data_IF_733279213360
#
_entry.id   IF_733279213360
#
_cell.length_a   1.000
_cell.length_b   1.000
_cell.length_c   1.000
_cell.angle_alpha   90.00
_cell.angle_beta   90.00
_cell.angle_gamma   90.00
#
_symmetry.space_group_name_H-M   'P 1'
#
loop_
_entity.id
_entity.type
_entity.pdbx_description
1 polymer ?
#
# COMPACT_ATOMS: atom_id res chain seq x y z
N UNK A 1 12.05 23.39 33.65
CA UNK A 1 11.74 24.28 33.39
C UNK A 1 10.94 25.04 32.54
N UNK A 2 10.13 24.72 32.15
CA UNK A 2 9.23 25.41 30.81
C UNK A 2 9.43 27.20 30.98
N UNK A 3 10.43 27.21 29.53
CA UNK A 3 10.77 28.29 29.32
C UNK A 3 9.31 28.91 28.58
N UNK A 4 8.65 30.08 28.92
CA UNK A 4 7.43 30.99 28.60
C UNK A 4 7.74 31.14 27.05
N UNK A 5 7.05 30.94 26.04
CA UNK A 5 6.86 31.38 24.70
C UNK A 5 5.82 32.80 25.18
N UNK A 6 6.74 33.68 24.22
CA UNK A 6 6.41 34.71 24.08
C UNK A 6 5.61 35.04 22.27
N UNK A 7 4.18 35.29 22.06
CA UNK A 7 3.94 35.23 21.15
C UNK A 7 4.61 36.52 19.83
N UNK A 8 5.22 36.13 19.12
CA UNK A 8 5.78 37.04 17.99
C UNK A 8 4.63 37.40 17.07
N UNK A 9 4.02 38.56 16.71
CA UNK A 9 3.49 38.88 15.99
C UNK A 9 3.86 39.38 14.57
N UNK A 10 3.37 38.62 13.42
CA UNK A 10 4.81 38.98 12.31
C UNK A 10 3.58 38.80 11.03
N UNK A 11 2.50 40.06 10.76
CA UNK A 11 2.36 40.97 9.25
C UNK A 11 1.64 41.88 9.12
N UNK A 12 2.02 42.73 8.76
CA UNK A 12 1.23 43.98 7.69
C UNK A 12 0.51 44.88 8.52
N UNK A 13 0.99 46.26 9.47
CA UNK A 13 0.36 47.04 10.37
C UNK A 13 -0.67 47.28 9.85
N UNK A 14 -1.45 47.83 8.82
CA UNK A 14 -2.18 48.55 8.28
C UNK A 14 -4.02 47.37 8.43
N UNK A 15 -2.98 46.12 8.30
CA UNK A 15 -4.90 45.16 8.70
C UNK A 15 -4.64 44.96 9.83
N UNK A 16 -4.04 44.81 11.42
CA UNK A 16 -3.88 44.75 12.38
C UNK A 16 -4.53 45.46 12.92
N UNK A 17 -4.87 46.98 12.71
CA UNK A 17 -5.46 47.84 13.51
C UNK A 17 -7.18 48.00 13.49
N UNK A 18 -7.49 47.82 12.53
CA UNK A 18 -8.74 47.09 12.22
C UNK A 18 -9.56 45.76 12.57
N UNK A 19 -8.60 44.96 13.03
CA UNK A 19 -8.91 43.53 13.75
C UNK A 19 -8.60 43.70 15.33
N UNK A 20 -7.84 44.52 15.78
CA UNK A 20 -7.12 44.27 17.22
C UNK A 20 -8.45 45.17 17.92
N UNK A 21 -9.13 46.21 17.29
CA UNK A 21 -10.50 47.34 18.15
C UNK A 21 -11.47 45.77 18.17
N UNK A 22 -11.92 45.12 17.75
CA UNK A 22 -12.81 43.82 18.22
C UNK A 22 -12.30 42.81 18.76
N UNK A 23 -11.49 42.54 18.97
CA UNK A 23 -10.99 40.93 19.41
C UNK A 23 -9.46 41.29 20.71
N UNK A 24 -10.08 41.94 21.72
CA UNK A 24 -8.30 42.28 22.66
C UNK A 24 -8.12 41.32 23.12
N UNK A 25 -8.59 40.29 23.48
CA UNK A 25 -7.49 38.98 23.93
C UNK A 25 -7.55 37.97 23.06
N UNK A 26 -7.67 37.90 22.43
CA UNK A 26 -7.86 36.41 21.11
C UNK A 26 -6.55 36.71 19.87
N UNK A 27 -5.39 35.61 20.32
CA UNK A 27 -4.24 35.34 19.72
C UNK A 27 -4.46 35.51 17.86
N UNK A 28 -4.30 36.59 17.03
CA UNK A 28 -4.57 36.27 15.82
C UNK A 28 -3.76 35.61 14.83
N UNK A 29 -2.81 34.96 15.71
CA UNK A 29 -1.79 34.43 14.76
C UNK A 29 -0.65 33.80 15.71
N UNK A 30 -0.41 32.41 15.25
CA UNK A 30 0.88 31.66 16.06
C UNK A 30 1.90 31.64 15.18
N UNK A 31 3.18 31.67 15.40
CA UNK A 31 4.29 31.36 15.05
C UNK A 31 5.09 30.44 15.44
N UNK A 32 6.03 29.40 15.29
CA UNK A 32 6.93 28.76 15.20
C UNK A 32 8.04 29.77 15.83
N UNK A 33 8.56 29.50 17.48
CA UNK A 33 9.06 29.59 18.07
C UNK A 33 10.90 29.87 17.41
N UNK A 34 10.84 28.65 16.85
CA UNK A 34 12.59 28.71 16.19
C UNK A 34 12.51 29.34 14.81
N UNK A 35 11.53 29.16 13.86
CA UNK A 35 11.90 29.41 12.53
C UNK A 35 10.95 30.71 12.13
N UNK A 36 9.90 31.64 13.00
CA UNK A 36 9.16 32.47 12.49
C UNK A 36 7.75 32.07 11.69
N UNK A 37 7.92 30.50 11.22
CA UNK A 37 6.45 30.11 10.23
C UNK A 37 5.37 30.67 10.86
N UNK A 38 4.16 31.38 10.11
CA UNK A 38 2.80 31.27 11.11
C UNK A 38 2.69 29.75 10.99
N UNK A 39 1.57 29.76 11.93
CA UNK A 39 0.94 28.41 11.75
C UNK A 39 -0.46 28.69 11.92
N UNK A 40 -1.67 27.53 11.70
CA UNK A 40 -2.78 28.09 11.65
C UNK A 40 -2.87 27.43 13.28
N UNK A 41 -2.40 27.09 14.12
CA UNK A 41 -2.80 27.46 15.74
C UNK A 41 -1.53 27.09 16.40
N UNK A 42 -1.97 26.87 17.73
CA UNK A 42 -0.41 26.95 19.03
C UNK A 42 0.16 25.88 18.62
N UNK A 43 -0.73 24.82 18.69
CA UNK A 43 -0.18 23.20 18.38
C UNK A 43 0.96 23.14 17.00
N UNK A 44 0.20 23.73 15.99
CA UNK A 44 0.87 23.34 15.12
C UNK A 44 2.31 24.48 14.95
N UNK A 45 2.42 25.75 15.98
CA UNK A 45 3.18 26.15 16.11
C UNK A 45 4.72 25.87 17.03
N UNK A 46 3.75 25.00 17.97
CA UNK A 46 5.07 24.23 18.74
C UNK A 46 5.60 23.22 18.23
N UNK A 47 5.11 22.23 17.93
CA UNK A 47 5.81 21.23 17.19
C UNK A 47 6.13 21.54 15.83
N UNK A 48 6.10 22.38 15.42
CA UNK A 48 6.81 23.10 13.72
C UNK A 48 7.96 22.22 13.88
N UNK A 49 9.14 22.42 14.55
CA UNK A 49 10.03 22.28 14.26
C UNK A 49 10.79 21.85 15.86
N UNK A 50 9.99 20.93 15.92
CA UNK A 50 10.18 19.47 17.02
C UNK A 50 9.95 18.63 16.46
N UNK A 51 10.72 17.33 17.00
CA UNK A 51 10.97 16.11 16.50
C UNK A 51 9.19 15.44 16.55
N UNK A 52 8.98 14.82 15.02
CA UNK A 52 8.03 14.24 14.44
C UNK A 52 7.84 12.91 15.57
N UNK A 53 7.06 12.27 16.39
CA UNK A 53 7.06 11.42 17.10
C UNK A 53 5.88 10.59 16.79
N UNK A 54 6.34 9.28 16.69
CA UNK A 54 5.34 7.79 16.77
C UNK A 54 4.11 8.14 17.71
N UNK A 55 3.27 8.28 17.03
CA UNK A 55 1.91 8.01 17.73
C UNK A 55 1.45 6.61 19.27
N UNK A 56 2.23 5.73 18.62
CA UNK A 56 2.10 4.33 19.18
C UNK A 56 3.51 4.03 20.36
N UNK A 57 4.67 4.16 19.75
CA UNK A 57 5.61 4.58 20.70
C UNK A 57 7.11 5.45 21.13
N UNK A 58 6.13 6.63 20.81
CA UNK A 58 6.91 8.02 21.33
C UNK A 58 8.26 8.19 20.86
N UNK A 59 8.78 6.83 19.59
CA UNK A 59 10.11 7.50 19.25
C UNK A 59 10.12 8.66 17.96
N UNK A 60 11.10 8.57 17.64
CA UNK A 60 11.64 9.91 16.36
C UNK A 60 11.20 9.54 14.62
N UNK A 61 10.30 9.81 14.14
CA UNK A 61 9.63 9.44 13.16
C UNK A 61 10.06 10.46 11.95
N UNK A 62 10.29 10.05 10.84
CA UNK A 62 10.23 11.44 9.54
C UNK A 62 9.09 12.42 9.79
N UNK A 63 9.26 13.39 9.56
CA UNK A 63 8.26 14.53 8.89
C UNK A 63 6.78 13.77 8.38
N UNK A 64 5.81 14.17 8.64
CA UNK A 64 4.42 13.61 8.04
C UNK A 64 3.91 12.56 8.36
N UNK A 65 5.14 11.42 9.25
CA UNK A 65 4.47 10.31 9.55
C UNK A 65 3.87 10.19 10.89
N UNK A 66 2.67 9.56 10.97
CA UNK A 66 2.36 9.46 12.45
C UNK A 66 3.00 8.48 13.08
N UNK A 67 3.62 7.41 12.37
CA UNK A 67 4.06 6.26 12.84
C UNK A 67 5.76 5.84 12.74
N UNK A 68 6.39 5.17 13.62
CA UNK A 68 7.65 4.65 13.39
C UNK A 68 7.19 3.80 12.18
N UNK A 69 8.38 3.23 11.27
CA UNK A 69 8.29 2.20 10.58
C UNK A 69 8.17 0.67 11.24
N UNK A 70 8.56 0.56 12.53
CA UNK A 70 8.36 -0.14 13.16
C UNK A 70 6.81 -0.38 13.95
N UNK A 71 6.54 0.42 14.19
CA UNK A 71 5.30 0.56 14.15
C UNK A 71 4.12 0.66 13.05
N UNK A 72 4.58 1.10 11.78
CA UNK A 72 3.41 0.68 11.11
C UNK A 72 3.58 -0.74 10.54
N UNK A 73 4.74 -1.34 10.19
CA UNK A 73 5.33 -2.69 9.86
C UNK A 73 4.23 -3.57 10.85
N UNK A 74 4.41 -3.90 12.39
CA UNK A 74 3.37 -3.92 13.40
C UNK A 74 1.78 -4.20 13.23
N UNK A 75 1.56 -3.02 12.84
CA UNK A 75 0.22 -2.93 12.11
C UNK A 75 -0.50 -3.16 11.71
N UNK A 76 0.48 -3.19 10.35
CA UNK A 76 0.02 -3.84 9.17
C UNK A 76 0.46 -5.48 9.17
N UNK A 77 1.29 -5.49 9.96
CA UNK A 77 0.96 -7.27 10.07
C UNK A 77 -0.16 -7.76 10.32
N UNK A 78 -0.78 -7.04 11.86
CA UNK A 78 -2.01 -7.77 12.48
C UNK A 78 -2.42 -7.67 11.66
N UNK A 79 -2.97 -6.07 10.90
CA UNK A 79 -4.42 -6.17 9.46
C UNK A 79 -3.92 -7.23 8.66
N UNK A 80 -3.16 -7.61 8.13
CA UNK A 80 -3.38 -8.98 6.81
C UNK A 80 -3.63 -10.10 7.75
N UNK A 81 -3.05 -10.52 9.16
CA UNK A 81 -3.36 -11.74 9.90
C UNK A 81 -4.92 -11.63 10.46
N UNK A 82 -5.21 -10.28 10.60
CA UNK A 82 -7.17 -10.28 11.10
C UNK A 82 -7.98 -10.07 9.60
N UNK A 83 -7.16 -9.73 8.62
CA UNK A 83 -8.24 -10.53 7.40
C UNK A 83 -8.17 -11.76 7.13
N UNK A 84 -6.72 -12.45 7.47
CA UNK A 84 -6.33 -13.40 6.86
C UNK A 84 -7.54 -14.87 7.59
N UNK A 85 -7.66 -14.41 8.97
CA UNK A 85 -8.71 -14.92 10.26
C UNK A 85 -9.92 -14.65 9.47
N UNK A 86 -10.48 -14.05 9.00
CA UNK A 86 -12.04 -13.17 8.55
C UNK A 86 -12.84 -13.80 7.50
N UNK A 87 -11.22 -14.10 6.42
CA UNK A 87 -11.47 -14.47 5.29
C UNK A 87 -11.94 -16.20 5.22
N UNK A 88 -12.88 -16.37 4.02
CA UNK A 88 -14.00 -17.41 3.65
C UNK A 88 -12.42 -18.18 3.62
N UNK A 89 -12.05 -19.41 3.36
CA UNK A 89 -11.24 -20.41 3.12
C UNK A 89 -12.15 -20.98 2.08
N UNK A 90 -11.36 -20.37 1.02
CA UNK A 90 -11.51 -21.28 -0.29
C UNK A 90 -10.75 -22.53 -0.65
N UNK A 91 -10.89 -23.66 -0.75
CA UNK A 91 -9.88 -24.86 -1.03
C UNK A 91 -9.27 -23.86 -2.64
N UNK A 92 -7.79 -24.57 -2.86
CA UNK A 92 -7.46 -24.19 -4.44
C UNK A 92 -8.22 -24.78 -5.59
N UNK A 93 -8.22 -26.24 -5.45
CA UNK A 93 -9.11 -26.60 -6.12
C UNK A 93 -10.68 -26.54 -6.26
N UNK A 94 -10.89 -25.90 -5.88
CA UNK A 94 -12.41 -24.85 -5.78
C UNK A 94 -12.31 -23.51 -6.45
N UNK A 95 -11.05 -22.71 -6.70
CA UNK A 95 -11.04 -21.49 -6.61
C UNK A 95 -10.38 -21.64 -8.20
N UNK A 96 -11.23 -20.60 -9.44
CA UNK A 96 -10.89 -20.87 -10.86
C UNK A 96 -10.68 -19.61 -11.37
N UNK A 97 -10.12 -18.45 -11.15
CA UNK A 97 -10.16 -17.19 -10.79
C UNK A 97 -8.65 -16.97 -10.69
N UNK A 98 -8.08 -15.37 -11.67
CA UNK A 98 -6.86 -14.86 -10.90
C UNK A 98 -6.94 -15.08 -9.19
N UNK A 99 -5.63 -14.79 -8.94
CA UNK A 99 -5.31 -15.13 -7.29
C UNK A 99 -3.89 -13.81 -7.13
N UNK A 100 -4.06 -13.34 -6.03
CA UNK A 100 -3.10 -12.24 -5.11
C UNK A 100 -2.58 -12.58 -4.34
N UNK A 101 -1.05 -12.22 -4.86
CA UNK A 101 -0.17 -13.73 -3.43
C UNK A 101 0.26 -12.29 -2.49
N UNK A 102 0.68 -12.75 -1.48
CA UNK A 102 1.98 -11.57 -0.56
C UNK A 102 1.79 -12.33 0.55
N UNK A 103 3.01 -11.85 1.18
CA UNK A 103 3.92 -12.46 2.34
C UNK A 103 3.11 -12.13 3.90
N UNK A 104 3.64 -12.69 4.78
CA UNK A 104 2.72 -12.38 5.75
C UNK A 104 2.87 -10.98 6.77
N UNK A 105 3.86 -10.17 6.04
CA UNK A 105 4.07 -8.96 6.02
C UNK A 105 3.23 -8.17 5.00
N UNK A 106 2.77 -8.60 4.26
CA UNK A 106 2.24 -7.88 3.37
C UNK A 106 2.38 -7.32 2.08
N UNK A 107 3.57 -7.88 1.83
CA UNK A 107 4.17 -7.38 0.61
C UNK A 107 3.81 -8.22 -0.54
N UNK A 108 3.83 -7.92 -1.66
CA UNK A 108 3.22 -8.43 -2.82
C UNK A 108 4.43 -9.29 -3.56
N UNK A 109 3.88 -10.75 -3.94
CA UNK A 109 5.42 -11.73 -4.00
C UNK A 109 5.55 -11.65 -5.40
N UNK A 110 6.97 -11.19 -5.69
CA UNK A 110 7.05 -11.74 -7.30
C UNK A 110 6.71 -10.75 -8.15
N UNK A 111 6.93 -11.20 -9.24
CA UNK A 111 6.87 -9.36 -10.47
C UNK A 111 5.42 -9.53 -10.45
N UNK A 112 4.74 -8.70 -11.34
CA UNK A 112 3.41 -8.26 -11.69
C UNK A 112 2.43 -8.00 -10.14
N UNK A 113 3.15 -7.69 -9.12
CA UNK A 113 2.88 -6.90 -7.79
C UNK A 113 1.40 -7.95 -7.52
N UNK A 114 2.00 -9.13 -7.19
CA UNK A 114 1.60 -10.62 -6.78
C UNK A 114 0.18 -10.97 -7.72
N UNK A 115 -0.14 -10.51 -8.77
CA UNK A 115 -1.15 -10.74 -9.36
C UNK A 115 -0.59 -12.24 -10.55
N UNK A 116 -1.27 -13.48 -10.28
CA UNK A 116 -1.05 -14.87 -11.25
C UNK A 116 -2.21 -15.23 -11.31
N UNK A 117 -2.53 -15.76 -13.27
CA UNK A 117 -3.78 -15.59 -14.07
C UNK A 117 -4.45 -16.58 -13.27
N UNK A 118 -4.19 -18.27 -12.57
CA UNK A 118 -4.61 -19.05 -11.91
C UNK A 118 -3.50 -19.09 -10.38
N UNK A 119 -4.01 -20.62 -9.55
CA UNK A 119 -3.42 -21.22 -8.70
C UNK A 119 -2.44 -21.69 -9.06
N UNK A 120 -2.36 -22.53 -10.63
CA UNK A 120 -1.65 -23.55 -11.22
C UNK A 120 0.00 -22.42 -11.08
N UNK A 121 -0.44 -21.46 -11.83
CA UNK A 121 0.73 -20.44 -11.96
C UNK A 121 1.81 -20.09 -10.73
N UNK A 122 1.02 -20.07 -9.62
CA UNK A 122 1.08 -19.93 -8.30
C UNK A 122 2.10 -20.77 -8.24
N UNK A 123 1.58 -22.36 -8.09
CA UNK A 123 2.24 -23.37 -7.99
C UNK A 123 3.68 -23.80 -8.85
N UNK A 124 3.64 -23.49 -10.09
CA UNK A 124 4.84 -23.28 -10.79
C UNK A 124 6.17 -22.40 -10.43
N UNK A 125 5.49 -21.31 -10.69
CA UNK A 125 6.52 -19.82 -10.44
C UNK A 125 7.24 -20.37 -9.17
N UNK A 126 6.55 -20.94 -7.85
CA UNK A 126 7.44 -21.09 -6.60
C UNK A 126 7.95 -22.19 -6.15
N UNK A 127 7.12 -23.37 -6.94
CA UNK A 127 7.57 -25.10 -7.15
C UNK A 127 8.64 -24.93 -7.95
N UNK A 128 8.97 -24.11 -8.67
CA UNK A 128 10.78 -24.16 -9.61
C UNK A 128 11.30 -23.42 -8.78
N UNK A 129 11.38 -22.82 -7.66
CA UNK A 129 12.43 -21.71 -7.01
C UNK A 129 13.06 -22.62 -6.37
N UNK A 130 14.16 -22.49 -6.72
CA UNK A 130 15.65 -23.02 -5.57
C UNK A 130 15.86 -21.64 -4.58
N UNK A 131 15.59 -20.45 -5.03
CA UNK A 131 15.91 -19.62 -3.83
C UNK A 131 15.10 -19.04 -2.79
N UNK A 132 14.22 -20.65 -2.02
CA UNK A 132 13.90 -21.03 -0.15
C UNK A 132 13.43 -19.97 -0.06
N UNK A 133 12.18 -19.64 -0.80
CA UNK A 133 10.94 -19.00 -0.29
C UNK A 133 10.47 -19.52 0.59
N UNK A 134 10.22 -18.86 1.65
CA UNK A 134 9.07 -19.30 3.25
C UNK A 134 7.72 -19.50 2.61
N UNK A 135 7.48 -20.59 2.16
CA UNK A 135 5.49 -20.57 1.30
C UNK A 135 5.01 -20.74 1.99
N UNK A 136 5.49 -21.15 3.35
CA UNK A 136 4.46 -21.19 4.70
C UNK A 136 3.79 -19.86 5.05
N UNK A 137 4.70 -18.75 4.67
CA UNK A 137 4.47 -17.21 5.21
C UNK A 137 3.18 -16.81 3.83
N UNK A 138 3.17 -17.18 2.82
CA UNK A 138 2.42 -16.45 1.42
C UNK A 138 0.72 -16.56 2.22
N UNK A 139 0.11 -15.66 1.90
CA UNK A 139 -0.94 -15.91 1.79
C UNK A 139 -1.48 -15.23 0.39
N UNK A 140 -2.50 -16.13 0.08
CA UNK A 140 -2.76 -16.57 -1.66
C UNK A 140 -4.78 -16.03 -1.31
N UNK A 141 -4.79 -14.92 -1.73
CA UNK A 141 -5.92 -14.20 -1.83
C UNK A 141 -7.09 -14.14 -3.03
N UNK A 142 -8.39 -14.52 -3.19
CA UNK A 142 -8.70 -14.62 -4.03
C UNK A 142 -8.72 -12.89 -5.16
N UNK A 143 -9.31 -12.57 -6.05
CA UNK A 143 -9.46 -11.30 -6.76
C UNK A 143 -11.04 -11.16 -7.13
N UNK A 144 -11.31 -9.50 -7.35
CA UNK A 144 -12.75 -9.55 -7.83
C UNK A 144 -12.59 -8.81 -8.86
N UNK A 145 -13.21 -9.16 -9.70
CA UNK A 145 -12.82 -8.32 -11.27
C UNK A 145 -13.47 -6.70 -10.65
N UNK A 146 -12.84 -5.29 -11.28
CA UNK A 146 -13.20 -4.20 -11.04
C UNK A 146 -13.46 -4.09 -12.93
N UNK A 147 -14.45 -3.53 -12.93
CA UNK A 147 -15.34 -2.97 -14.53
C UNK A 147 -14.14 -1.77 -14.67
N UNK A 148 -13.88 -1.52 -15.66
CA UNK A 148 -13.26 -0.51 -16.63
C UNK A 148 -14.02 0.47 -16.77
N UNK A 149 -13.63 1.79 -15.97
CA UNK A 149 -14.54 2.89 -16.10
C UNK A 149 -13.51 3.98 -16.26
N UNK A 150 -14.07 4.82 -17.16
CA UNK A 150 -13.40 6.50 -16.85
C UNK A 150 -14.54 7.84 -16.67
N UNK A 151 -13.19 8.15 -15.86
CA UNK A 151 -14.09 9.46 -15.29
C UNK A 151 -14.34 10.61 -15.77
N UNK A 152 -15.52 11.62 -16.45
CA UNK A 152 -14.81 12.42 -17.44
C UNK A 152 -14.79 14.09 -16.40
N UNK A 153 -15.09 13.73 -14.82
CA UNK A 153 -14.52 14.92 -14.21
C UNK A 153 -13.56 15.18 -13.68
N UNK A 154 -12.55 13.62 -13.84
CA UNK A 154 -11.29 13.75 -13.45
C UNK A 154 -10.39 13.96 -14.95
N UNK A 155 -10.63 13.65 -15.05
CA UNK A 155 -10.36 13.64 -16.96
C UNK A 155 -9.96 15.35 -17.38
N UNK A 156 -11.03 15.80 -17.48
CA UNK A 156 -11.34 17.82 -17.06
C UNK A 156 -10.36 18.20 -15.82
N UNK A 157 -10.47 17.58 -14.79
CA UNK A 157 -9.86 18.70 -14.10
C UNK A 157 -8.58 18.58 -14.38
N UNK A 158 -8.01 16.88 -14.48
CA UNK A 158 -6.49 16.91 -15.43
C UNK A 158 -6.17 17.91 -16.17
N UNK A 159 -6.92 18.18 -17.02
CA UNK A 159 -7.01 18.96 -18.60
C UNK A 159 -6.56 21.09 -18.01
N UNK A 160 -7.34 20.76 -17.10
CA UNK A 160 -7.58 22.13 -16.31
C UNK A 160 -6.33 22.69 -15.52
N UNK A 161 -5.73 21.56 -15.18
CA UNK A 161 -4.64 21.65 -13.90
C UNK A 161 -3.64 22.95 -14.12
N UNK A 162 -3.55 23.35 -15.51
CA UNK A 162 -2.36 24.57 -15.87
C UNK A 162 -3.21 25.80 -15.92
N UNK A 163 -3.98 25.56 -15.95
CA UNK A 163 -5.36 26.81 -16.67
C UNK A 163 -5.55 28.14 -14.82
N UNK A 164 -6.21 28.92 -14.89
CA UNK A 164 -6.79 29.57 -14.26
C UNK A 164 -7.47 29.64 -13.15
N UNK A 165 -7.52 29.31 -12.05
CA UNK A 165 -8.27 28.79 -11.04
C UNK A 165 -9.92 29.03 -11.80
N UNK A 166 -10.05 29.91 -12.26
CA UNK A 166 -11.91 30.10 -12.16
C UNK A 166 -11.66 29.23 -13.56
N UNK A 167 -11.11 28.23 -13.99
CA UNK A 167 -11.26 27.16 -15.49
C UNK A 167 -12.01 26.43 -15.49
N UNK A 168 -13.40 26.51 -15.44
CA UNK A 168 -14.28 25.74 -15.61
C UNK A 168 -15.04 25.12 -17.18
N UNK A 169 -15.16 23.90 -17.15
CA UNK A 169 -15.62 23.23 -18.39
C UNK A 169 -17.20 22.87 -17.86
N UNK A 170 -18.44 23.33 -18.13
CA UNK A 170 -20.04 23.60 -17.76
C UNK A 170 -20.30 21.82 -17.30
N UNK A 171 -20.86 21.79 -16.16
CA UNK A 171 -21.32 20.39 -15.79
C UNK A 171 -22.26 19.38 -16.91
N UNK A 172 -23.14 20.48 -17.98
CA UNK A 172 -23.52 19.87 -18.95
C UNK A 172 -22.59 19.15 -19.87
N UNK A 173 -21.59 19.72 -20.27
CA UNK A 173 -20.45 19.64 -21.47
C UNK A 173 -19.57 18.36 -20.64
N UNK A 174 -19.36 18.12 -19.42
CA UNK A 174 -18.59 17.12 -18.66
C UNK A 174 -19.59 15.93 -18.49
N UNK A 175 -20.88 16.19 -18.19
CA UNK A 175 -22.21 14.91 -18.72
C UNK A 175 -21.89 14.37 -20.23
N UNK A 176 -21.88 15.13 -20.85
CA UNK A 176 -22.13 14.89 -22.44
C UNK A 176 -20.65 14.20 -22.96
N UNK A 177 -19.68 14.48 -22.33
CA UNK A 177 -18.36 13.38 -22.23
C UNK A 177 -18.34 12.50 -21.16
N UNK A 178 -19.02 11.96 -20.27
CA UNK A 178 -19.13 10.84 -19.49
C UNK A 178 -20.23 9.87 -20.13
N UNK A 179 -20.84 10.28 -21.18
CA UNK A 179 -21.96 9.75 -21.68
C UNK A 179 -21.28 8.75 -22.79
N UNK A 180 -19.83 9.66 -23.58
CA UNK A 180 -19.08 9.57 -24.71
C UNK A 180 -18.35 8.11 -24.44
N UNK A 181 -17.64 8.44 -23.11
CA UNK A 181 -16.88 7.81 -22.61
C UNK A 181 -17.51 6.00 -22.12
N UNK A 182 -18.74 6.28 -21.46
CA UNK A 182 -19.49 4.89 -21.34
C UNK A 182 -19.88 4.29 -22.21
N UNK A 183 -20.75 4.87 -23.35
CA UNK A 183 -21.02 4.33 -24.87
C UNK A 183 -19.39 3.60 -25.10
N UNK A 184 -18.16 4.28 -25.26
CA UNK A 184 -17.13 3.64 -25.58
C UNK A 184 -16.58 2.11 -24.92
N UNK A 185 -16.44 2.34 -23.67
CA UNK A 185 -16.10 1.70 -22.72
C UNK A 185 -16.78 0.29 -22.53
N UNK A 186 -18.14 0.65 -23.01
CA UNK A 186 -18.89 -0.53 -23.57
C UNK A 186 -18.75 -1.33 -24.18
N UNK A 187 -18.31 -1.07 -25.23
CA UNK A 187 -17.70 -1.62 -26.31
C UNK A 187 -16.13 -2.32 -26.25
N UNK A 188 -15.55 -2.01 -25.01
CA UNK A 188 -14.83 -2.53 -24.83
C UNK A 188 -14.84 -4.39 -23.83
N UNK A 189 -13.40 -4.99 -23.94
CA UNK A 189 -13.46 -6.57 -22.94
C UNK A 189 -12.12 -5.73 -22.68
N UNK A 190 -12.11 -4.95 -21.38
CA UNK A 190 -11.29 -4.59 -20.62
C UNK A 190 -11.65 -5.63 -18.84
N UNK A 191 -10.70 -6.38 -18.69
CA UNK A 191 -11.14 -6.81 -17.05
C UNK A 191 -10.05 -6.76 -16.19
N UNK A 192 -10.10 -6.10 -15.22
CA UNK A 192 -9.35 -5.63 -14.74
C UNK A 192 -9.36 -6.30 -12.88
N UNK A 193 -8.57 -6.84 -12.53
CA UNK A 193 -8.79 -6.98 -11.31
C UNK A 193 -7.87 -6.96 -9.92
N UNK A 194 -8.61 -6.82 -8.77
CA UNK A 194 -7.73 -6.35 -7.38
C UNK A 194 -8.19 -7.31 -6.30
N UNK A 195 -7.29 -7.61 -5.40
CA UNK A 195 -7.09 -8.79 -3.97
C UNK A 195 -8.69 -8.46 -3.95
N UNK A 196 -9.13 -9.30 -3.49
CA UNK A 196 -10.13 -9.94 -3.03
C UNK A 196 -10.08 -10.45 -1.30
N UNK A 197 -9.29 -9.71 -0.07
CA UNK A 197 -9.24 -9.90 1.18
C UNK A 197 -10.29 -10.60 1.56
N UNK A 198 -11.29 -11.00 1.17
CA UNK A 198 -12.52 -11.90 2.08
C UNK A 198 -12.31 -13.31 1.79
N UNK A 199 -11.48 -13.90 0.65
CA UNK A 199 -11.51 -15.25 0.02
C UNK A 199 -9.95 -15.12 0.05
N UNK A 200 -9.09 -16.37 1.38
CA UNK A 200 -8.25 -16.74 1.57
C UNK A 200 -7.93 -18.21 0.42
N UNK A 201 -7.46 -18.20 -0.74
CA UNK A 201 -7.47 -19.28 -1.30
C UNK A 201 -6.36 -20.46 -0.47
N UNK A 202 -6.49 -22.15 -0.18
CA UNK A 202 -6.17 -22.30 0.87
C UNK A 202 -5.35 -24.17 0.25
N UNK A 203 -4.55 -24.61 1.16
CA UNK A 203 -3.92 -25.81 0.44
C UNK A 203 -2.71 -25.57 -0.78
N UNK A 204 -2.21 -24.35 -0.97
CA UNK A 204 -1.35 -24.34 -2.20
C UNK A 204 0.19 -24.04 -1.96
N UNK A 205 0.51 -23.65 -0.43
CA UNK A 205 2.01 -23.68 -0.28
C UNK A 205 2.10 -25.44 0.19
N UNK A 206 1.13 -26.55 0.18
CA UNK A 206 1.36 -27.77 0.66
C UNK A 206 1.44 -28.36 -0.87
N UNK A 207 0.90 -27.66 -2.04
CA UNK A 207 1.23 -28.40 -2.73
C UNK A 207 2.86 -27.58 -3.49
N UNK A 208 3.19 -26.47 -3.15
CA UNK A 208 4.35 -25.66 -3.71
C UNK A 208 5.39 -26.91 -3.11
N UNK A 209 5.22 -27.20 -1.99
CA UNK A 209 6.32 -28.36 -1.14
C UNK A 209 6.30 -29.51 -2.17
N UNK A 210 4.70 -30.48 -2.65
CA UNK A 210 4.98 -31.38 -3.14
C UNK A 210 5.54 -31.15 -4.69
N UNK A 211 5.77 -30.47 -5.18
CA UNK A 211 5.99 -30.12 -6.49
C UNK A 211 7.93 -29.81 -5.97
N UNK A 212 8.28 -29.08 -5.28
CA UNK A 212 9.33 -28.62 -4.99
C UNK A 212 10.24 -29.83 -4.40
N UNK A 213 9.47 -31.09 -3.97
CA UNK A 213 9.82 -32.20 -3.21
C UNK A 213 9.98 -33.48 -4.83
N UNK A 214 8.95 -33.24 -5.41
CA UNK A 214 9.18 -34.10 -7.01
C UNK A 214 9.96 -33.51 -7.65
N UNK A 215 10.30 -32.19 -7.84
CA UNK A 215 11.93 -31.91 -8.39
C UNK A 215 12.78 -32.20 -8.42
N UNK A 216 13.25 -31.98 -7.18
CA UNK A 216 14.45 -32.67 -6.18
C UNK A 216 14.51 -34.60 -6.45
N UNK A 217 13.52 -35.26 -6.44
CA UNK A 217 13.66 -36.36 -6.53
C UNK A 217 13.45 -36.81 -8.31
N UNK A 218 13.37 -36.04 -8.77
CA UNK A 218 13.68 -36.20 -10.64
C UNK A 218 14.98 -35.78 -10.62
N UNK A 219 15.58 -34.56 -10.06
CA UNK A 219 17.09 -34.41 -10.14
C UNK A 219 18.06 -35.22 -9.91
N UNK A 220 18.19 -35.81 -8.45
CA UNK A 220 18.54 -36.87 -7.64
C UNK A 220 18.46 -38.17 -8.62
N UNK A 221 17.33 -38.74 -8.99
CA UNK A 221 17.52 -39.85 -10.23
C UNK A 221 18.29 -39.55 -11.78
N UNK A 222 18.29 -38.20 -12.05
CA UNK A 222 18.64 -38.07 -13.23
C UNK A 222 20.73 -38.08 -12.92
N UNK A 223 21.22 -37.32 -11.32
CA UNK A 223 22.29 -37.59 -11.70
C UNK A 223 23.23 -38.39 -12.15
N UNK A 224 24.25 -38.35 -12.92
CA UNK A 224 24.92 -39.42 -13.33
C UNK A 224 25.48 -40.48 -12.76
N UNK A 225 25.84 -41.82 -12.68
CA UNK A 225 25.89 -42.71 -11.36
C UNK A 225 27.60 -42.65 -10.65
N UNK A 226 28.37 -41.40 -11.63
CA UNK A 226 29.74 -41.25 -11.10
C UNK A 226 29.50 -39.99 -9.81
N UNK A 227 28.47 -39.79 -9.56
CA UNK A 227 28.30 -38.71 -8.36
C UNK A 227 27.98 -39.34 -6.69
N UNK A 228 27.60 -40.58 -6.91
CA UNK A 228 26.97 -40.99 -6.23
C UNK A 228 28.35 -41.82 -5.01
N UNK A 229 29.27 -41.84 -5.50
CA UNK A 229 30.23 -42.45 -4.85
C UNK A 229 31.59 -41.70 -3.62
N UNK A 230 30.81 -40.76 -3.27
CA UNK A 230 31.90 -39.31 -2.61
C UNK A 230 31.45 -39.69 -0.71
N UNK A 231 30.24 -40.61 -0.60
CA UNK A 231 29.91 -40.30 0.88
C UNK A 231 30.35 -41.99 1.56
N UNK A 232 31.19 -42.46 0.89
CA UNK A 232 31.62 -43.94 1.47
C UNK A 232 32.85 -44.28 2.17
N UNK A 233 34.00 -42.96 1.32
CA UNK A 233 35.42 -43.40 2.56
C UNK A 233 36.04 -42.21 2.52
N UNK A 234 36.36 -42.18 4.06
CA UNK A 234 37.13 -41.64 4.85
C UNK A 234 37.23 -42.72 6.08
N UNK A 235 37.75 -44.45 6.13
CA UNK A 235 38.56 -45.13 6.99
C UNK A 235 39.64 -45.58 6.23
N UNK A 236 40.44 -45.37 7.06
CA UNK A 236 42.06 -46.00 6.57
C UNK A 236 43.20 -45.45 5.62
#
# INVERSE_FOLDING_TARGET
MVEQYEPIVLVNKEHVDQMAEEHEDEALAYACGKCGIVCINQNAAEFHCGPWKCGTCGSECSRFRTLCAACAAKRYREQVQTKAADAEKVRYQEYDAPVFVEDAEGHPARANEGFFSDVGDVIESFGDDADGHDVDTLLVWGSRAIEFHLDADAIVENALEDHHEDAEVSTRDVGTLQELLDDWVSTRSVTSYEPDYGVLVTGVAEEIKQWQKATELENTEKLPAYFRYLDGKAED
#
